data_IF_832113470534
#
_entry.id   IF_832113470534
#
_cell.length_a   1.000
_cell.length_b   1.000
_cell.length_c   1.000
_cell.angle_alpha   90.00
_cell.angle_beta   90.00
_cell.angle_gamma   90.00
#
_symmetry.space_group_name_H-M   'P 1'
#
loop_
_entity.id
_entity.type
_entity.pdbx_description
1 polymer ?
#
# COMPACT_ATOMS: atom_id res chain seq x y z
N UNK A 1 2.28 26.52 9.65
CA UNK A 1 0.86 25.95 8.83
C UNK A 1 0.80 25.49 7.67
N UNK A 2 0.69 24.83 7.31
CA UNK A 2 1.29 23.96 5.64
C UNK A 2 0.35 25.06 4.57
N UNK A 3 0.83 25.66 3.27
CA UNK A 3 0.58 26.15 2.90
C UNK A 3 -0.85 25.54 1.82
N UNK A 4 -1.07 24.18 1.80
CA UNK A 4 -1.21 23.40 1.22
C UNK A 4 -3.10 23.38 1.93
N UNK A 5 -2.69 23.46 3.32
CA UNK A 5 -4.19 23.69 4.26
C UNK A 5 -4.74 24.45 4.28
N UNK A 6 -3.75 25.85 4.35
CA UNK A 6 -4.40 27.19 4.05
C UNK A 6 -5.30 27.54 2.33
N UNK A 7 -5.18 26.64 1.80
CA UNK A 7 -5.46 27.12 0.51
C UNK A 7 -6.78 25.89 0.48
N UNK A 8 -6.41 24.89 0.54
CA UNK A 8 -8.00 24.22 0.92
C UNK A 8 -9.12 24.94 1.81
N UNK A 9 -8.48 25.34 2.98
CA UNK A 9 -9.65 26.21 3.94
C UNK A 9 -10.03 27.49 3.16
N UNK A 10 -9.17 28.52 2.20
CA UNK A 10 -10.13 29.27 1.14
C UNK A 10 -10.80 28.98 0.34
N UNK A 11 -10.20 27.42 -0.19
CA UNK A 11 -11.38 27.18 -1.63
C UNK A 11 -12.43 26.73 -0.38
N UNK A 12 -12.87 25.89 0.45
CA UNK A 12 -13.48 25.41 1.14
C UNK A 12 -14.93 26.99 1.03
N UNK A 13 -14.03 27.63 1.92
CA UNK A 13 -15.04 28.96 2.49
C UNK A 13 -15.49 29.62 1.06
N UNK A 14 -14.53 30.00 0.13
CA UNK A 14 -15.24 30.08 -1.42
C UNK A 14 -16.26 29.17 -1.76
N UNK A 15 -16.32 27.92 -1.54
CA UNK A 15 -17.54 27.51 -2.39
C UNK A 15 -18.44 26.98 -1.44
N UNK A 16 -18.51 27.30 -0.06
CA UNK A 16 -19.35 27.30 1.07
C UNK A 16 -19.24 25.88 1.62
N UNK A 17 -18.38 25.18 1.55
CA UNK A 17 -18.08 23.87 1.83
C UNK A 17 -16.98 23.69 3.24
N UNK A 18 -17.90 22.92 4.23
CA UNK A 18 -17.02 22.59 5.60
C UNK A 18 -15.75 21.10 5.25
N UNK A 19 -14.88 21.81 5.51
CA UNK A 19 -13.64 21.00 5.41
C UNK A 19 -13.70 19.61 6.74
N UNK A 20 -13.57 18.53 6.41
CA UNK A 20 -13.31 17.62 7.21
C UNK A 20 -12.20 17.42 7.46
N UNK A 21 -11.98 17.01 9.09
CA UNK A 21 -10.37 17.29 9.60
C UNK A 21 -9.23 15.95 9.28
N UNK A 22 -8.48 16.22 8.72
CA UNK A 22 -7.61 15.07 8.00
C UNK A 22 -6.29 15.37 8.49
N UNK A 23 -5.66 14.17 9.04
CA UNK A 23 -4.35 14.19 9.70
C UNK A 23 -3.03 14.27 8.99
N UNK A 24 -2.33 15.69 8.34
CA UNK A 24 -2.13 15.66 7.21
C UNK A 24 -0.11 14.87 7.53
N UNK A 25 0.10 13.56 7.20
CA UNK A 25 1.62 13.28 7.53
C UNK A 25 2.41 14.16 7.20
N UNK A 26 3.26 14.70 7.64
CA UNK A 26 4.52 15.53 7.30
C UNK A 26 6.01 15.22 7.71
N UNK A 27 5.38 13.77 8.53
CA UNK A 27 6.99 13.33 8.85
C UNK A 27 8.28 12.46 8.03
N UNK A 28 8.94 12.70 8.12
CA UNK A 28 10.03 11.82 7.17
C UNK A 28 10.45 11.23 7.92
N UNK A 29 10.40 9.61 7.90
CA UNK A 29 11.16 8.37 8.70
C UNK A 29 12.32 8.41 8.30
N UNK A 30 13.50 8.26 9.58
CA UNK A 30 14.53 8.24 8.78
C UNK A 30 14.89 6.58 8.48
N UNK A 31 14.08 6.00 8.65
CA UNK A 31 13.94 4.48 7.89
C UNK A 31 12.60 4.44 7.69
N UNK A 32 12.57 4.10 6.07
CA UNK A 32 11.24 4.20 5.57
C UNK A 32 10.33 2.91 6.61
N UNK A 33 10.16 2.65 7.83
CA UNK A 33 9.41 1.54 8.48
C UNK A 33 7.89 1.83 7.59
N UNK A 34 6.86 2.50 7.60
CA UNK A 34 5.65 2.68 7.27
C UNK A 34 5.70 2.54 5.84
N UNK A 35 6.45 2.56 4.89
CA UNK A 35 6.47 2.32 4.07
C UNK A 35 6.50 0.92 3.58
N UNK A 36 7.55 0.50 3.96
CA UNK A 36 8.27 -0.91 4.16
C UNK A 36 6.89 -1.92 4.52
N UNK A 37 6.20 -1.70 5.57
CA UNK A 37 5.07 -1.90 6.35
C UNK A 37 4.37 -2.29 4.99
N UNK A 38 3.07 -1.37 4.30
CA UNK A 38 2.52 -0.43 3.59
C UNK A 38 3.18 -1.46 2.71
N UNK A 39 4.15 -1.66 1.91
CA UNK A 39 4.23 -2.51 0.68
C UNK A 39 4.01 -4.09 0.91
N UNK A 40 4.94 -4.69 2.07
CA UNK A 40 4.89 -5.83 2.27
C UNK A 40 3.24 -6.08 1.85
N UNK A 41 2.30 -5.75 2.72
CA UNK A 41 0.51 -5.66 3.06
C UNK A 41 0.24 -5.51 1.94
N UNK A 42 -0.05 -5.14 1.35
CA UNK A 42 -0.34 -4.79 -0.72
C UNK A 42 0.40 -5.57 -1.61
N UNK A 43 1.20 -6.10 -1.26
CA UNK A 43 1.87 -7.16 -1.88
C UNK A 43 1.34 -8.36 -1.36
N UNK A 44 0.88 -8.84 0.00
CA UNK A 44 0.27 -9.72 0.30
C UNK A 44 -1.30 -9.96 0.13
N UNK A 45 -1.95 -9.19 0.22
CA UNK A 45 -3.54 -8.58 -0.35
C UNK A 45 -3.65 -9.22 -1.64
N UNK A 46 -2.57 -8.01 -2.85
CA UNK A 46 -2.93 -8.80 -3.80
C UNK A 46 -2.22 -9.79 -4.67
N UNK A 47 -1.59 -10.26 -3.77
CA UNK A 47 -1.03 -11.55 -4.65
C UNK A 47 -1.82 -12.67 -4.44
N UNK A 48 -1.68 -13.30 -5.93
CA UNK A 48 -3.45 -14.42 -6.20
C UNK A 48 -4.44 -13.94 -6.47
N UNK A 49 -4.84 -12.53 -6.51
CA UNK A 49 -5.54 -11.48 -7.04
C UNK A 49 -6.07 -11.83 -8.16
N UNK A 50 -7.42 -12.32 -9.24
CA UNK A 50 -7.84 -11.50 -9.87
C UNK A 50 -8.62 -10.69 -10.36
N UNK A 51 -8.39 -9.50 -10.80
CA UNK A 51 -9.65 -8.39 -11.31
C UNK A 51 -10.22 -8.77 -12.80
N UNK A 52 -11.04 -9.00 -12.87
CA UNK A 52 -11.64 -9.06 -14.65
C UNK A 52 -13.13 -8.29 -14.95
N UNK A 53 -12.88 -7.98 -16.04
CA UNK A 53 -14.68 -7.76 -16.57
C UNK A 53 -14.68 -7.97 -17.51
N UNK A 54 -15.95 -8.33 -17.10
CA UNK A 54 -16.55 -9.66 -17.87
C UNK A 54 -17.73 -8.91 -18.59
N UNK A 55 -18.05 -9.04 -20.30
CA UNK A 55 -19.20 -8.63 -20.22
C UNK A 55 -19.47 -9.16 -22.25
N UNK A 56 -19.40 -9.17 -22.94
CA UNK A 56 -19.26 -9.80 -24.49
C UNK A 56 -19.04 -8.26 -25.32
N UNK A 57 -19.24 -6.91 -24.46
CA UNK A 57 -19.63 -6.51 -25.92
C UNK A 57 -18.06 -5.22 -25.97
N UNK A 58 -18.06 -4.37 -26.96
CA UNK A 58 -16.99 -3.63 -27.31
C UNK A 58 -16.72 -2.80 -25.63
N UNK A 59 -17.31 -2.51 -25.14
CA UNK A 59 -16.90 -1.65 -24.28
C UNK A 59 -16.05 -2.69 -22.85
N UNK A 60 -17.11 -3.43 -22.32
CA UNK A 60 -16.12 -4.61 -21.66
C UNK A 60 -14.80 -4.81 -22.32
N UNK A 61 -14.26 -4.81 -23.11
CA UNK A 61 -13.66 -5.71 -24.27
C UNK A 61 -12.35 -4.66 -23.92
N UNK A 62 -12.93 -3.17 -23.91
CA UNK A 62 -11.76 -1.88 -23.82
C UNK A 62 -11.41 -2.19 -22.69
N UNK A 63 -12.43 -1.87 -21.45
CA UNK A 63 -11.83 -2.17 -20.17
C UNK A 63 -11.33 -2.80 -19.16
N UNK A 64 -11.49 -3.92 -19.78
CA UNK A 64 -10.62 -5.41 -19.89
C UNK A 64 -9.22 -5.05 -20.47
N UNK A 65 -8.80 -4.64 -21.66
CA UNK A 65 -7.24 -3.90 -22.25
C UNK A 65 -6.94 -2.89 -21.60
N UNK A 66 -7.52 -2.04 -20.72
CA UNK A 66 -7.22 -0.97 -20.18
C UNK A 66 -6.99 -1.55 -18.72
N UNK A 67 -7.63 -2.57 -18.09
CA UNK A 67 -7.33 -3.10 -17.16
C UNK A 67 -5.64 -3.78 -16.88
N UNK A 68 -5.88 -4.77 -17.96
CA UNK A 68 -4.08 -5.36 -17.84
C UNK A 68 -2.95 -4.89 -18.72
N UNK A 69 -3.59 -3.20 -19.44
CA UNK A 69 -2.08 -3.11 -20.27
C UNK A 69 -1.49 -2.02 -18.76
N UNK A 70 -2.11 -1.40 -18.13
CA UNK A 70 -1.19 -0.18 -16.91
C UNK A 70 -1.77 0.07 -16.09
N UNK A 71 -3.73 -0.31 -16.06
CA UNK A 71 -4.16 -0.31 -14.57
C UNK A 71 -3.96 -0.90 -13.20
N UNK A 72 -3.64 -2.19 -14.19
CA UNK A 72 -3.54 -3.13 -12.14
C UNK A 72 -1.60 -2.73 -11.69
N UNK A 73 -1.51 -2.51 -12.46
CA UNK A 73 0.05 -1.65 -11.76
C UNK A 73 -0.69 -0.38 -11.20
N UNK A 74 -1.34 0.56 -11.46
CA UNK A 74 -1.84 1.80 -10.86
C UNK A 74 -2.14 1.47 -9.57
N UNK A 75 -3.89 0.23 -9.34
CA UNK A 75 -4.37 -0.22 -8.11
C UNK A 75 -2.73 -0.77 -7.11
N UNK A 76 -2.07 -1.60 -7.43
CA UNK A 76 -0.79 -1.98 -6.51
C UNK A 76 -0.53 -0.67 -5.85
N UNK A 77 0.12 0.10 -6.74
CA UNK A 77 0.40 1.33 -6.42
C UNK A 77 -0.15 2.50 -5.40
N UNK A 78 -1.36 2.71 -5.77
CA UNK A 78 -2.57 3.10 -5.06
C UNK A 78 -2.76 2.62 -3.66
N UNK A 79 -2.76 1.17 -3.88
CA UNK A 79 -2.76 0.13 -2.47
C UNK A 79 -1.89 0.39 -1.50
N UNK A 80 -0.54 0.12 -1.92
CA UNK A 80 0.49 0.88 -1.09
C UNK A 80 0.56 2.46 -0.14
N UNK A 81 0.44 3.30 -1.44
CA UNK A 81 -0.31 4.28 -0.90
C UNK A 81 -1.33 3.96 0.24
N UNK A 82 -2.47 3.84 0.14
CA UNK A 82 -3.57 3.98 0.68
C UNK A 82 -3.48 3.20 2.24
N UNK A 83 -2.15 2.30 2.14
CA UNK A 83 -2.02 1.48 3.95
C UNK A 83 -0.82 2.84 4.11
N UNK A 84 -0.33 3.33 3.40
CA UNK A 84 0.83 4.41 4.22
C UNK A 84 0.23 5.54 4.47
N UNK A 85 -0.45 6.29 3.92
CA UNK A 85 -1.01 7.35 4.19
C UNK A 85 -2.44 7.20 4.54
N UNK A 86 -3.34 6.25 4.83
CA UNK A 86 -4.56 6.25 4.88
C UNK A 86 -6.02 5.88 3.83
N UNK A 87 -5.41 6.72 3.02
CA UNK A 87 -6.41 6.65 1.66
C UNK A 87 -6.00 7.35 0.65
N UNK A 88 -6.18 6.72 -0.73
CA UNK A 88 -5.43 7.28 -1.97
C UNK A 88 -6.94 7.27 -2.86
N UNK A 89 -6.66 8.01 -4.01
CA UNK A 89 -7.74 8.06 -5.19
C UNK A 89 -7.03 7.70 -6.08
N UNK A 90 -7.83 7.57 -6.86
CA UNK A 90 -7.63 6.61 -8.07
C UNK A 90 -8.61 7.74 -9.67
N UNK A 91 -8.20 8.69 -9.97
CA UNK A 91 -8.86 10.01 -10.39
C UNK A 91 -8.62 9.44 -12.02
N UNK A 92 -9.54 9.31 -13.20
CA UNK A 92 -9.50 8.36 -14.32
C UNK A 92 -9.77 10.44 -15.10
N UNK A 93 -8.92 10.29 -16.34
CA UNK A 93 -8.99 11.39 -17.35
C UNK A 93 -9.25 11.09 -18.68
N UNK A 94 -8.91 12.01 -19.38
CA UNK A 94 -9.15 11.60 -20.79
C UNK A 94 -8.08 12.64 -21.18
N UNK A 95 -7.74 12.31 -22.56
CA UNK A 95 -6.79 13.03 -23.80
C UNK A 95 -7.51 13.08 -24.80
N UNK A 96 -9.13 12.97 -24.91
CA UNK A 96 -10.19 12.04 -26.46
C UNK A 96 -10.39 10.78 -26.42
N UNK A 97 -9.00 10.44 -26.59
CA UNK A 97 -8.96 9.14 -27.19
C UNK A 97 -8.55 8.20 -26.62
N UNK A 98 -8.01 8.46 -25.10
CA UNK A 98 -7.35 7.31 -24.37
C UNK A 98 -8.03 7.67 -22.99
N UNK A 99 -7.74 6.56 -22.21
CA UNK A 99 -8.05 6.65 -20.54
C UNK A 99 -7.06 6.92 -20.01
N UNK A 100 -6.34 7.58 -19.24
CA UNK A 100 -5.31 7.93 -18.32
C UNK A 100 -5.84 7.88 -16.56
N UNK A 101 -5.49 7.20 -15.98
CA UNK A 101 -5.88 7.22 -14.41
C UNK A 101 -4.93 7.68 -13.26
N UNK A 102 -4.62 8.90 -13.21
CA UNK A 102 -3.95 9.49 -12.03
C UNK A 102 -4.11 9.12 -10.35
N UNK A 103 -3.17 8.96 -9.81
CA UNK A 103 -3.14 8.43 -8.67
C UNK A 103 -2.73 9.85 -7.46
N UNK A 104 -3.60 9.68 -6.92
CA UNK A 104 -3.90 11.23 -6.04
C UNK A 104 -3.49 10.36 -4.31
N UNK A 105 -2.73 11.21 -3.80
CA UNK A 105 -2.15 11.25 -2.52
C UNK A 105 -2.92 11.44 -1.20
N UNK A 106 -3.17 11.14 -0.37
CA UNK A 106 -3.61 11.63 0.89
C UNK A 106 -3.68 13.41 1.13
N UNK A 107 -2.27 13.54 1.26
CA UNK A 107 -2.28 14.59 1.42
C UNK A 107 -2.70 15.95 0.36
N UNK A 108 -2.93 15.54 -0.97
CA UNK A 108 -3.62 16.24 -2.17
C UNK A 108 -4.80 16.19 -2.56
N UNK A 109 -5.82 15.69 -1.53
CA UNK A 109 -7.16 15.72 -1.80
C UNK A 109 -7.48 16.05 0.13
N UNK A 110 -8.59 16.63 -0.05
CA UNK A 110 -9.52 16.51 1.14
C UNK A 110 -11.19 16.84 1.24
N UNK A 111 -11.84 15.75 1.82
CA UNK A 111 -13.07 15.42 1.48
C UNK A 111 -14.17 16.69 2.60
N UNK A 112 -15.03 17.18 1.96
CA UNK A 112 -15.56 18.40 2.41
C UNK A 112 -17.16 18.15 2.46
N UNK A 113 -17.61 16.53 2.13
CA UNK A 113 -19.32 16.74 2.73
C UNK A 113 -19.05 14.82 2.44
N UNK A 114 -19.85 14.56 3.47
CA UNK A 114 -20.32 13.03 3.21
C UNK A 114 -21.25 12.76 4.01
N UNK A 115 -21.99 11.52 3.82
CA UNK A 115 -23.00 10.63 4.33
C UNK A 115 -22.82 8.98 4.45
N UNK A 116 -22.29 8.66 6.17
CA UNK A 116 -21.37 7.68 6.36
C UNK A 116 -20.07 7.53 5.31
N UNK A 117 -20.02 6.02 4.55
CA UNK A 117 -19.14 5.98 3.65
C UNK A 117 -19.00 6.95 2.57
N UNK A 118 -20.13 7.50 2.37
CA UNK A 118 -20.45 8.16 0.55
C UNK A 118 -20.17 9.80 0.60
N UNK A 119 -19.04 9.88 0.37
CA UNK A 119 -18.03 11.30 -0.64
C UNK A 119 -19.13 12.40 -1.26
N UNK A 120 -19.54 13.35 -0.76
CA UNK A 120 -20.29 14.45 -1.93
C UNK A 120 -20.02 15.43 -2.11
N UNK A 121 -18.52 16.08 -1.25
CA UNK A 121 -17.53 16.91 -2.05
C UNK A 121 -16.60 16.46 -1.82
N UNK A 122 -15.28 16.58 -2.26
CA UNK A 122 -14.29 16.82 -2.40
C UNK A 122 -13.49 18.01 -3.48
N UNK A 123 -12.18 17.97 -2.82
CA UNK A 123 -11.24 18.86 -3.37
C UNK A 123 -9.73 18.33 -3.55
N UNK A 124 -9.71 18.13 -4.67
CA UNK A 124 -8.41 17.49 -5.24
C UNK A 124 -7.43 18.10 -5.97
N UNK A 125 -5.76 18.67 -5.15
CA UNK A 125 -4.59 19.03 -6.03
C UNK A 125 -4.70 18.27 -7.42
N UNK A 126 -4.30 18.63 -8.53
CA UNK A 126 -4.46 18.30 -9.95
C UNK A 126 -3.56 18.02 -10.66
N UNK A 127 -2.78 19.76 -10.73
CA UNK A 127 -1.81 19.73 -10.99
C UNK A 127 -0.64 20.99 -10.36
N UNK A 128 0.52 20.81 -10.83
CA UNK A 128 1.48 21.92 -10.12
C UNK A 128 2.56 22.31 -11.38
N UNK A 129 2.43 23.55 -11.59
CA UNK A 129 3.48 24.20 -12.60
C UNK A 129 4.21 25.01 -12.01
N UNK A 130 5.91 25.57 -12.32
CA UNK A 130 6.26 26.04 -11.83
C UNK A 130 6.94 26.84 -13.19
N UNK A 131 6.34 28.45 -13.06
CA UNK A 131 6.64 29.43 -13.83
C UNK A 131 7.96 30.29 -13.70
N UNK A 132 9.40 30.74 -13.81
CA UNK A 132 9.78 31.09 -12.99
C UNK A 132 10.03 30.85 -11.53
N UNK A 133 10.38 32.11 -10.90
CA UNK A 133 10.03 32.18 -9.03
C UNK A 133 8.74 31.40 -8.69
N UNK A 134 7.26 31.55 -9.21
CA UNK A 134 6.21 31.18 -9.29
C UNK A 134 5.71 29.81 -9.28
N UNK A 135 5.01 29.02 -8.40
CA UNK A 135 4.07 28.16 -8.46
C UNK A 135 2.92 27.65 -8.62
N UNK A 136 2.31 28.02 -9.43
CA UNK A 136 0.91 27.58 -10.12
C UNK A 136 0.33 26.08 -9.94
N UNK A 137 -1.38 25.91 -9.21
CA UNK A 137 -1.35 24.74 -8.10
C UNK A 137 -2.88 24.55 -8.91
N UNK A 138 -3.22 24.06 -9.42
CA UNK A 138 -4.51 24.03 -9.80
C UNK A 138 -5.34 22.65 -9.11
N UNK A 139 -6.30 23.14 -8.44
CA UNK A 139 -7.23 22.35 -8.11
C UNK A 139 -8.98 21.96 -8.57
N UNK A 140 -9.17 20.72 -8.35
CA UNK A 140 -10.39 20.49 -9.15
C UNK A 140 -11.46 20.26 -7.55
N UNK A 141 -12.48 20.94 -7.97
CA UNK A 141 -13.79 20.50 -6.73
C UNK A 141 -15.13 20.14 -7.54
N UNK A 142 -15.42 18.64 -6.48
CA UNK A 142 -16.19 17.72 -7.67
C UNK A 142 -17.13 18.01 -6.12
N UNK A 143 -18.44 18.33 -6.86
CA UNK A 143 -19.42 18.54 -5.58
C UNK A 143 -20.67 17.67 -6.12
N UNK A 144 -21.67 16.95 -5.28
CA UNK A 144 -22.77 16.41 -5.54
C UNK A 144 -24.19 17.33 -5.41
N UNK A 145 -24.87 17.81 -5.92
CA UNK A 145 -26.10 18.31 -5.44
C UNK A 145 -27.21 17.38 -6.06
N UNK A 146 -28.32 17.48 -5.52
CA UNK A 146 -29.55 17.29 -5.37
C UNK A 146 -30.65 18.32 -5.80
N UNK A 147 -31.49 18.10 -7.12
CA UNK A 147 -32.47 19.66 -7.26
C UNK A 147 -33.76 18.65 -8.01
N UNK A 148 -34.65 19.02 -7.14
CA UNK A 148 -35.73 18.54 -8.07
C UNK A 148 -35.64 16.72 -8.06
N UNK A 149 -35.05 16.03 -7.41
CA UNK A 149 -34.77 14.39 -7.38
C UNK A 149 -33.86 14.21 -8.61
N UNK A 150 -33.31 14.94 -8.86
CA UNK A 150 -32.37 14.79 -10.15
C UNK A 150 -30.88 14.79 -9.37
N UNK A 151 -29.87 14.01 -9.37
CA UNK A 151 -28.57 14.53 -8.80
C UNK A 151 -27.54 15.23 -9.77
N UNK A 152 -27.01 15.81 -10.00
CA UNK A 152 -25.93 16.85 -10.70
C UNK A 152 -24.90 16.84 -10.07
N UNK A 153 -23.31 16.78 -10.78
CA UNK A 153 -22.00 16.44 -10.56
C UNK A 153 -21.74 17.66 -10.81
N UNK A 154 -21.20 19.08 -9.72
CA UNK A 154 -20.73 20.19 -10.20
C UNK A 154 -19.67 19.96 -10.34
N UNK A 155 -18.49 20.08 -11.14
CA UNK A 155 -17.11 20.05 -11.21
C UNK A 155 -16.32 21.84 -11.22
N UNK A 156 -15.97 21.72 -10.35
CA UNK A 156 -15.40 23.67 -10.72
C UNK A 156 -13.37 23.09 -10.68
N UNK A 157 -13.33 23.98 -11.31
CA UNK A 157 -11.90 23.84 -11.74
C UNK A 157 -10.86 25.23 -11.35
N UNK A 158 -10.18 25.51 -10.18
CA UNK A 158 -9.61 26.88 -9.61
C UNK A 158 -7.73 27.03 -9.54
N UNK A 159 -7.40 27.59 -9.92
CA UNK A 159 -5.84 28.21 -10.17
C UNK A 159 -5.30 29.08 -9.02
N UNK A 160 -4.13 28.48 -8.83
CA UNK A 160 -3.98 29.21 -7.34
C UNK A 160 -1.88 29.36 -7.97
N UNK A 161 -1.67 30.73 -7.46
CA UNK A 161 -0.33 31.31 -7.22
C UNK A 161 -0.19 31.51 -5.58
N UNK A 162 0.64 30.50 -4.94
CA UNK A 162 0.57 30.67 -3.83
C UNK A 162 -0.64 30.75 -2.91
N UNK A 163 -1.15 31.53 -2.23
CA UNK A 163 -2.14 31.75 -1.84
C UNK A 163 -3.35 32.64 -2.19
N UNK A 164 -3.53 33.01 -3.36
CA UNK A 164 -3.42 33.95 -4.55
C UNK A 164 -4.41 33.24 -5.73
N UNK A 165 -5.90 33.14 -5.41
CA UNK A 165 -6.25 32.65 -6.74
C UNK A 165 -6.02 33.53 -8.11
N UNK A 166 -5.80 32.62 -9.45
CA UNK A 166 -5.54 33.46 -10.49
C UNK A 166 -6.52 32.66 -11.36
N UNK A 167 -6.68 33.13 -12.58
CA UNK A 167 -7.53 32.60 -13.89
C UNK A 167 -6.36 31.46 -14.52
N UNK A 168 -7.54 30.20 -14.81
CA UNK A 168 -6.69 29.34 -15.70
C UNK A 168 -5.75 29.24 -16.73
N UNK A 169 -6.22 30.23 -17.47
CA UNK A 169 -5.70 30.85 -18.89
C UNK A 169 -4.14 31.37 -18.29
N UNK A 170 -3.49 31.60 -17.24
CA UNK A 170 -1.87 31.91 -16.55
C UNK A 170 -1.05 30.90 -17.07
N UNK A 171 -1.86 29.27 -17.25
CA UNK A 171 -0.65 28.38 -17.65
C UNK A 171 -1.47 27.84 -18.95
N UNK A 172 -1.10 28.27 -20.09
CA UNK A 172 -1.17 27.65 -21.30
C UNK A 172 -1.58 26.26 -21.81
N UNK A 173 -1.08 25.34 -20.63
CA UNK A 173 -2.02 24.11 -20.82
C UNK A 173 -3.15 23.86 -20.10
N UNK A 174 -3.62 24.96 -19.57
CA UNK A 174 -5.23 24.89 -18.23
C UNK A 174 -6.24 26.00 -19.18
N UNK A 175 -5.50 26.68 -20.45
CA UNK A 175 -6.55 27.81 -21.31
C UNK A 175 -7.77 26.93 -21.42
N UNK A 176 -7.68 25.78 -21.90
CA UNK A 176 -9.04 25.24 -22.71
C UNK A 176 -9.71 24.69 -21.35
N UNK A 177 -9.26 24.79 -20.30
CA UNK A 177 -10.27 23.78 -19.26
C UNK A 177 -11.37 24.68 -19.12
N UNK A 178 -12.41 24.09 -19.25
CA UNK A 178 -13.68 24.51 -18.21
C UNK A 178 -13.90 24.67 -17.25
N UNK A 179 -14.18 26.36 -16.37
CA UNK A 179 -13.91 26.73 -15.05
C UNK A 179 -15.14 25.95 -14.50
N UNK A 180 -16.18 25.65 -15.06
CA UNK A 180 -17.25 25.05 -14.41
C UNK A 180 -17.55 24.02 -15.24
N UNK A 181 -18.42 23.07 -14.83
CA UNK A 181 -19.35 21.74 -15.55
C UNK A 181 -20.03 21.32 -14.61
N UNK A 182 -21.23 21.16 -15.27
CA UNK A 182 -22.22 20.63 -14.71
C UNK A 182 -22.95 19.06 -15.49
N UNK A 183 -22.90 18.12 -14.75
CA UNK A 183 -23.46 16.35 -15.62
C UNK A 183 -24.26 16.06 -14.72
N UNK A 184 -25.29 16.12 -15.63
CA UNK A 184 -26.99 15.42 -15.07
C UNK A 184 -26.77 13.62 -14.58
N UNK A 185 -27.64 13.60 -14.23
CA UNK A 185 -27.88 12.19 -13.63
C UNK A 185 -26.62 10.96 -13.15
N UNK A 186 -25.30 12.01 -12.40
CA UNK A 186 -24.79 11.70 -11.97
C UNK A 186 -24.78 11.28 -10.51
N UNK A 187 -24.68 9.98 -10.27
CA UNK A 187 -24.60 9.51 -8.44
C UNK A 187 -23.92 9.36 -7.82
N UNK A 188 -22.34 9.31 -7.91
CA UNK A 188 -21.40 9.44 -7.70
C UNK A 188 -20.05 10.11 -7.82
N UNK A 189 -19.18 10.84 -7.12
CA UNK A 189 -18.10 11.35 -8.01
C UNK A 189 -17.09 11.11 -8.81
N UNK A 190 -16.53 11.41 -9.49
CA UNK A 190 -15.51 10.68 -10.99
C UNK A 190 -13.86 10.41 -10.15
N UNK A 191 -14.13 9.66 -8.87
CA UNK A 191 -12.92 9.23 -8.12
C UNK A 191 -13.11 7.90 -8.17
N UNK A 192 -12.51 7.04 -8.12
CA UNK A 192 -12.20 5.71 -7.47
C UNK A 192 -11.19 5.72 -6.32
N UNK A 193 -12.08 5.82 -4.55
CA UNK A 193 -11.35 5.97 -3.22
C UNK A 193 -10.92 4.68 -2.46
N UNK A 194 -9.76 4.06 -2.69
CA UNK A 194 -9.67 3.22 -1.59
C UNK A 194 -9.36 3.74 -0.59
N UNK A 195 -9.63 3.19 0.77
CA UNK A 195 -9.09 3.30 2.20
C UNK A 195 -8.74 2.22 2.63
N UNK A 196 -7.14 3.04 3.44
CA UNK A 196 -6.59 1.69 4.68
C UNK A 196 -7.68 1.26 5.39
N UNK A 197 -7.56 0.03 5.83
CA UNK A 197 -8.21 -0.78 6.21
C UNK A 197 -8.21 -0.49 8.24
N UNK A 198 -6.98 0.34 8.74
CA UNK A 198 -7.69 0.91 9.87
C UNK A 198 -8.11 1.98 10.48
N UNK A 199 -8.96 1.73 11.62
CA UNK A 199 -9.24 2.02 11.75
C UNK A 199 -9.40 3.82 12.68
N UNK A 200 -10.06 4.68 12.19
CA UNK A 200 -9.70 6.45 12.84
C UNK A 200 -10.14 6.10 14.12
N UNK A 201 -9.76 6.35 15.33
CA UNK A 201 -10.21 6.13 16.56
C UNK A 201 -10.49 7.66 17.09
N UNK A 202 -9.68 8.99 16.81
CA UNK A 202 -9.64 10.07 16.55
C UNK A 202 -10.86 10.46 16.32
N UNK A 203 -11.60 9.80 15.03
CA UNK A 203 -12.62 10.56 14.61
C UNK A 203 -13.34 8.91 13.71
N UNK A 204 -14.49 8.51 14.53
CA UNK A 204 -14.60 7.41 13.95
C UNK A 204 -15.77 7.59 12.80
N UNK A 205 -16.13 8.83 12.80
CA UNK A 205 -17.42 8.96 11.54
C UNK A 205 -16.59 9.73 10.59
N UNK A 206 -15.42 10.06 10.52
CA UNK A 206 -14.93 10.09 9.17
C UNK A 206 -14.79 9.06 8.36
N UNK A 207 -14.95 9.48 6.98
CA UNK A 207 -14.84 9.17 5.55
C UNK A 207 -13.28 8.53 4.92
N UNK A 208 -12.16 10.11 5.84
CA UNK A 208 -10.29 9.57 5.72
C UNK A 208 -10.26 8.43 6.03
N UNK A 209 -9.11 7.85 5.61
CA UNK A 209 -8.76 6.12 6.38
C UNK A 209 -6.89 7.26 7.10
N UNK A 210 -7.06 6.00 7.62
CA UNK A 210 -5.64 6.92 8.73
C UNK A 210 -4.25 5.58 8.59
N UNK A 211 -2.91 5.61 8.30
CA UNK A 211 -2.11 5.03 8.18
C UNK A 211 -2.10 3.36 9.14
N UNK A 212 -1.53 2.34 8.62
CA UNK A 212 -1.25 0.98 8.99
C UNK A 212 -0.45 1.47 10.25
N UNK A 213 0.31 2.46 10.37
CA UNK A 213 0.67 2.75 11.44
C UNK A 213 0.47 3.80 12.24
N UNK A 214 -0.74 4.43 11.78
CA UNK A 214 -1.11 5.70 12.68
C UNK A 214 -1.32 5.47 14.17
N UNK A 215 -0.39 6.57 14.83
CA UNK A 215 -0.21 6.65 16.55
C UNK A 215 0.74 5.58 16.96
N UNK A 216 1.57 4.56 15.57
CA UNK A 216 2.61 4.04 16.54
C UNK A 216 3.93 4.73 16.54
N UNK A 217 4.36 5.97 16.29
CA UNK A 217 5.61 6.68 16.30
C UNK A 217 6.86 6.08 17.08
N UNK A 218 5.58 6.13 18.40
CA UNK A 218 6.68 5.76 19.64
C UNK A 218 7.37 4.03 19.48
N UNK A 219 6.64 3.10 18.78
CA UNK A 219 6.96 1.56 18.36
C UNK A 219 7.95 1.71 17.41
N UNK A 220 7.58 2.36 16.26
CA UNK A 220 8.53 2.69 15.31
C UNK A 220 10.20 3.34 16.01
N UNK A 221 10.01 4.50 16.43
CA UNK A 221 11.22 5.06 17.03
C UNK A 221 12.03 3.94 17.83
N UNK A 222 11.32 2.74 18.65
CA UNK A 222 11.81 1.60 19.22
C UNK A 222 12.35 1.04 18.30
N UNK A 223 12.13 0.55 17.51
CA UNK A 223 12.74 -0.07 16.39
C UNK A 223 13.67 0.54 15.41
N UNK A 224 13.74 1.56 15.09
CA UNK A 224 14.84 2.45 14.63
C UNK A 224 15.89 3.03 15.84
N UNK A 225 16.07 3.21 16.73
CA UNK A 225 16.74 3.17 17.80
C UNK A 225 17.30 1.69 18.19
N UNK A 226 16.62 0.81 18.58
CA UNK A 226 17.43 -0.66 18.63
C UNK A 226 18.41 -0.97 17.21
N UNK A 227 17.95 -0.74 15.96
CA UNK A 227 18.25 -0.46 15.12
C UNK A 227 19.78 0.01 15.18
N UNK A 228 19.72 1.09 15.05
CA UNK A 228 20.90 2.23 14.96
C UNK A 228 21.72 1.86 16.36
N UNK A 229 21.53 1.29 17.52
CA UNK A 229 22.27 0.72 18.85
C UNK A 229 22.91 -0.49 18.13
N UNK A 230 22.75 -1.66 17.29
CA UNK A 230 23.20 -2.61 16.21
C UNK A 230 24.14 -2.09 15.40
N UNK A 231 24.07 -0.84 14.50
CA UNK A 231 25.27 -0.46 13.86
C UNK A 231 26.24 0.11 14.76
N UNK A 232 25.53 0.86 15.83
CA UNK A 232 26.93 1.50 16.13
C UNK A 232 27.38 0.87 17.71
N UNK A 233 27.33 -0.35 17.88
CA UNK A 233 28.07 -1.65 18.11
C UNK A 233 28.62 -1.79 17.29
N UNK A 234 28.72 -2.45 16.05
CA UNK A 234 29.09 -2.82 15.13
C UNK A 234 30.36 -1.79 14.81
N UNK A 235 30.12 -0.56 14.92
CA UNK A 235 31.08 0.22 14.60
C UNK A 235 32.07 0.14 15.71
N UNK A 236 31.40 1.05 16.73
CA UNK A 236 32.34 0.72 18.35
C UNK A 236 33.11 -0.50 18.45
N UNK A 237 33.36 -1.29 17.56
CA UNK A 237 34.20 -3.10 17.82
C UNK A 237 35.26 -2.51 17.81
N UNK A 238 35.70 -1.16 16.51
CA UNK A 238 37.21 -1.12 16.73
C UNK A 238 38.08 -1.63 17.63
N UNK A 239 39.29 -2.03 17.61
CA UNK A 239 40.15 -2.69 18.53
C UNK A 239 41.03 -1.10 18.16
N UNK A 240 40.76 -0.98 20.24
CA UNK A 240 41.60 -0.22 20.85
C UNK A 240 43.20 -0.54 21.26
N UNK A 241 44.32 0.30 20.80
CA UNK A 241 45.27 0.13 21.00
C UNK A 241 45.97 1.36 21.82
N UNK A 242 46.09 0.26 23.47
CA UNK A 242 46.77 1.76 24.38
C UNK A 242 48.33 1.46 24.24
N UNK A 243 48.80 2.28 23.83
CA UNK A 243 50.21 2.21 24.00
C UNK A 243 50.82 3.43 24.70
N UNK A 244 51.91 3.03 25.30
CA UNK A 244 52.44 4.05 26.27
C UNK A 244 53.36 5.11 25.56
N UNK A 245 53.51 6.20 25.75
CA UNK A 245 53.96 7.20 25.49
C UNK A 245 55.58 7.42 25.01
N UNK A 246 55.84 6.23 25.28
CA UNK A 246 57.54 6.03 24.61
C UNK A 246 57.78 5.13 23.18
N UNK A 247 56.68 4.49 22.69
CA UNK A 247 56.35 3.78 22.27
C UNK A 247 55.89 4.58 20.54
N UNK A 248 55.67 6.02 20.90
CA UNK A 248 55.66 6.86 19.79
C UNK A 248 57.04 7.62 18.94
N UNK A 249 56.99 7.74 17.79
CA UNK A 249 58.00 8.58 17.41
C UNK A 249 58.39 10.12 17.60
N UNK A 250 58.68 11.15 18.09
CA UNK A 250 58.94 12.16 17.93
C UNK A 250 59.67 13.06 17.40
N UNK A 251 58.87 13.63 16.05
CA UNK A 251 59.21 14.41 15.25
C UNK A 251 60.37 15.09 15.56
N UNK A 252 61.32 15.13 14.54
CA UNK A 252 62.74 16.05 15.28
C UNK A 252 62.56 17.64 14.99
N UNK A 253 61.60 18.14 13.98
CA UNK A 253 61.88 19.41 13.74
C UNK A 253 60.64 19.74 14.56
N UNK A 254 59.45 19.61 15.15
CA UNK A 254 58.60 20.22 15.71
C UNK A 254 58.35 19.76 17.39
N UNK A 255 58.73 18.63 17.44
CA UNK A 255 58.19 18.22 19.11
C UNK A 255 57.28 17.44 18.64
N UNK A 256 56.28 17.50 17.73
CA UNK A 256 54.81 16.52 17.70
C UNK A 256 54.86 15.40 17.77
N UNK A 257 54.34 14.30 18.20
CA UNK A 257 54.01 13.16 18.24
C UNK A 257 52.96 12.37 16.98
N UNK A 258 53.76 12.14 16.04
CA UNK A 258 52.91 11.21 15.12
C UNK A 258 52.40 10.21 15.42
N UNK A 259 50.89 10.32 14.89
CA UNK A 259 50.50 8.67 15.22
C UNK A 259 50.27 7.98 14.00
N UNK A 260 50.79 7.21 13.65
CA UNK A 260 51.08 6.16 12.56
C UNK A 260 49.65 6.25 11.86
N UNK A 261 49.85 6.88 10.34
CA UNK A 261 48.90 7.47 9.31
C UNK A 261 48.30 5.61 8.83
N UNK A 262 46.84 5.64 9.31
CA UNK A 262 46.06 4.07 9.04
C UNK A 262 44.82 4.62 9.57
N UNK A 263 43.35 3.61 8.80
CA UNK A 263 42.22 4.39 9.02
C UNK A 263 42.32 4.13 10.42
N UNK A 264 41.43 5.18 10.99
CA UNK A 264 40.67 5.43 12.03
C UNK A 264 40.82 4.25 13.60
N UNK A 265 42.19 4.20 13.67
CA UNK A 265 42.64 3.53 15.25
C UNK A 265 42.93 4.34 16.28
N UNK A 266 41.78 4.17 17.09
CA UNK A 266 42.29 5.29 18.20
C UNK A 266 43.01 4.43 19.34
N UNK A 267 44.03 5.81 19.65
CA UNK A 267 45.00 5.37 20.29
C UNK A 267 45.09 6.60 22.00
N UNK A 268 45.05 5.30 22.82
CA UNK A 268 44.66 6.47 24.21
C UNK A 268 45.84 6.75 25.12
N UNK A 269 46.73 7.28 25.95
CA UNK A 269 47.52 7.49 26.34
C UNK A 269 47.49 6.86 27.85
N UNK A 270 48.00 5.98 28.09
CA UNK A 270 47.58 5.52 29.63
C UNK A 270 48.65 6.08 30.40
N UNK A 271 47.92 7.59 31.34
CA UNK A 271 49.11 8.03 32.16
C UNK A 271 49.06 7.08 33.73
N UNK A 272 49.95 6.54 33.67
CA UNK A 272 50.18 6.18 34.91
C UNK A 272 51.07 4.46 34.71
N UNK A 273 51.34 4.19 33.58
CA UNK A 273 52.17 2.76 33.38
C UNK A 273 53.49 3.17 33.65
N UNK A 274 53.90 3.04 34.48
CA UNK A 274 55.91 3.34 35.32
C UNK A 274 56.73 3.70 33.81
N UNK A 275 57.65 4.39 34.22
CA UNK A 275 58.34 5.41 33.02
C UNK A 275 59.33 4.02 32.37
N UNK A 276 59.74 3.23 32.58
CA UNK A 276 60.79 2.55 31.75
C UNK A 276 60.04 1.03 31.04
N UNK A 277 59.04 0.63 30.95
CA UNK A 277 58.90 -0.20 30.26
C UNK A 277 57.26 -0.13 29.05
N UNK A 278 58.06 -0.23 27.77
CA UNK A 278 56.66 -0.20 26.68
C UNK A 278 55.58 -1.26 26.79
N UNK A 279 54.88 -0.64 27.03
CA UNK A 279 53.26 -1.23 26.92
C UNK A 279 52.62 -1.10 26.06
N UNK A 280 51.90 -2.09 25.33
CA UNK A 280 50.67 -2.13 24.77
C UNK A 280 49.76 -2.87 24.64
N UNK A 281 48.67 -2.48 25.73
CA UNK A 281 47.39 -3.14 25.66
C UNK A 281 46.37 -3.20 24.33
N UNK A 282 46.20 -4.35 24.18
CA UNK A 282 45.21 -4.28 22.94
C UNK A 282 43.59 -4.50 23.51
N UNK A 283 42.68 -3.80 23.31
CA UNK A 283 41.47 -4.16 23.74
C UNK A 283 40.43 -4.24 22.81
N UNK A 284 40.01 -5.29 22.29
CA UNK A 284 39.01 -5.84 21.43
C UNK A 284 37.54 -6.35 22.14
N UNK A 285 36.71 -5.60 22.30
CA UNK A 285 35.27 -5.64 22.85
C UNK A 285 34.41 -7.00 22.33
N UNK A 286 34.10 -7.68 22.52
CA UNK A 286 33.14 -8.86 22.28
C UNK A 286 32.18 -7.88 21.81
N UNK A 287 31.30 -8.16 20.87
CA UNK A 287 29.60 -7.40 20.60
C UNK A 287 28.59 -8.62 21.12
N UNK A 288 28.19 -7.42 21.49
CA UNK A 288 26.65 -8.11 22.02
C UNK A 288 25.52 -8.55 21.18
N UNK A 289 25.81 -9.02 20.08
CA UNK A 289 25.19 -9.22 18.94
C UNK A 289 24.15 -9.96 18.73
N UNK A 290 23.77 -10.97 20.08
CA UNK A 290 22.83 -11.94 20.16
C UNK A 290 21.49 -10.94 21.30
N UNK A 291 22.42 -9.92 22.03
CA UNK A 291 21.52 -9.19 22.74
C UNK A 291 20.49 -7.98 21.99
N UNK A 292 21.52 -7.91 21.55
CA UNK A 292 20.96 -6.54 20.45
C UNK A 292 19.95 -6.94 19.28
N UNK A 293 20.03 -7.76 19.04
CA UNK A 293 19.37 -8.87 17.82
C UNK A 293 17.74 -9.18 18.59
N UNK A 294 18.06 -9.56 19.52
CA UNK A 294 17.05 -9.99 20.47
C UNK A 294 16.40 -9.30 20.84
N UNK A 295 17.07 -7.88 21.23
CA UNK A 295 16.07 -6.74 21.16
C UNK A 295 15.46 -6.18 20.33
N UNK A 296 16.11 -6.14 19.01
CA UNK A 296 15.64 -5.77 17.93
C UNK A 296 14.48 -6.50 17.08
N UNK A 297 14.56 -7.75 17.28
CA UNK A 297 13.24 -8.89 17.08
C UNK A 297 12.07 -8.49 17.89
N UNK A 298 12.33 -7.94 19.30
CA UNK A 298 11.39 -7.67 20.15
C UNK A 298 10.18 -6.58 19.86
N UNK A 299 11.56 -5.89 19.39
CA UNK A 299 10.62 -4.57 19.46
C UNK A 299 10.21 -4.70 17.29
N UNK A 300 10.35 -5.37 16.60
CA UNK A 300 9.42 -5.69 15.25
C UNK A 300 8.41 -6.39 15.93
N UNK A 301 8.59 -7.50 16.26
CA UNK A 301 6.87 -8.31 17.19
C UNK A 301 6.01 -7.43 17.65
N UNK A 302 6.50 -6.50 18.82
CA UNK A 302 5.80 -5.49 19.56
C UNK A 302 4.69 -4.70 18.18
N UNK A 303 5.45 -4.41 17.19
CA UNK A 303 4.76 -3.32 15.88
C UNK A 303 4.34 -4.29 15.55
N UNK A 304 4.48 -5.37 15.03
CA UNK A 304 3.68 -6.55 14.07
C UNK A 304 2.09 -6.42 15.06
N UNK A 305 2.35 -7.13 16.12
CA UNK A 305 1.23 -6.80 17.20
C UNK A 305 0.47 -5.60 17.02
N UNK A 306 0.89 -4.38 17.37
CA UNK A 306 0.24 -3.00 17.43
C UNK A 306 -0.34 -2.50 16.49
N UNK A 307 0.29 -3.50 14.89
CA UNK A 307 -0.58 -3.38 13.59
C UNK A 307 -2.00 -4.18 13.13
N UNK A 308 -1.77 -4.71 14.49
CA UNK A 308 -2.99 -5.59 14.25
C UNK A 308 -2.34 -7.05 13.33
N UNK A 309 -1.14 -7.28 12.70
CA UNK A 309 -0.49 -8.49 12.15
C UNK A 309 -0.41 -9.48 13.23
N UNK A 310 0.11 -10.99 12.59
CA UNK A 310 0.47 -12.12 12.61
C UNK A 310 1.65 -11.73 12.73
N UNK A 311 2.01 -12.46 13.98
CA UNK A 311 4.01 -12.96 14.14
C UNK A 311 4.46 -13.24 12.83
N UNK A 312 5.55 -13.37 12.45
CA UNK A 312 6.33 -13.19 11.53
C UNK A 312 6.13 -12.77 10.20
N UNK A 313 5.62 -11.35 10.06
CA UNK A 313 5.19 -10.95 8.78
C UNK A 313 6.40 -9.72 8.48
N UNK A 314 6.67 -9.42 9.61
CA UNK A 314 8.03 -8.32 9.78
C UNK A 314 9.34 -8.92 10.12
N UNK A 315 8.87 -10.10 10.86
CA UNK A 315 10.21 -10.70 11.54
C UNK A 315 10.36 -12.35 10.58
N UNK A 316 11.13 -13.06 10.98
CA UNK A 316 11.57 -13.99 10.41
C UNK A 316 10.19 -15.35 10.68
N UNK A 317 9.57 -15.63 9.88
CA UNK A 317 8.79 -16.72 10.41
C UNK A 317 9.27 -17.83 11.53
N UNK A 318 8.41 -17.90 12.31
CA UNK A 318 8.19 -19.37 12.92
C UNK A 318 8.42 -20.32 11.75
N UNK A 319 9.26 -21.40 11.59
CA UNK A 319 9.43 -22.42 10.23
C UNK A 319 8.73 -23.73 10.84
N UNK A 320 8.26 -23.86 12.28
CA UNK A 320 7.93 -25.18 12.32
C UNK A 320 6.17 -24.96 13.28
N UNK A 321 5.89 -24.89 11.89
CA UNK A 321 4.14 -25.33 12.05
C UNK A 321 4.19 -27.15 11.58
N UNK A 322 3.62 -27.77 12.27
CA UNK A 322 3.40 -29.23 12.40
C UNK A 322 2.66 -29.21 11.02
N UNK A 323 1.23 -28.58 11.33
CA UNK A 323 0.42 -28.42 10.54
C UNK A 323 -0.29 -27.17 9.67
N UNK A 324 -0.84 -27.34 8.44
CA UNK A 324 -1.38 -25.90 7.42
C UNK A 324 -3.05 -25.19 8.42
N UNK A 325 -3.23 -25.84 9.76
CA UNK A 325 -4.30 -25.63 10.19
C UNK A 325 -3.36 -24.88 11.86
N UNK A 326 -2.17 -25.08 11.98
CA UNK A 326 -1.53 -24.51 12.76
C UNK A 326 -1.06 -22.58 12.48
N UNK A 327 -0.80 -22.86 11.09
CA UNK A 327 -0.23 -22.34 10.30
C UNK A 327 -1.21 -21.16 9.77
N UNK A 328 -2.48 -21.38 9.60
CA UNK A 328 -4.18 -20.52 9.34
C UNK A 328 -3.99 -19.61 10.54
N UNK A 329 -4.11 -20.54 11.77
CA UNK A 329 -4.23 -19.78 12.85
C UNK A 329 -3.71 -19.00 13.32
N UNK A 330 -2.34 -19.11 13.37
CA UNK A 330 -1.06 -18.30 13.81
C UNK A 330 -1.28 -16.62 12.22
N UNK A 331 -1.55 -16.91 10.91
CA UNK A 331 -1.69 -15.71 10.36
C UNK A 331 -3.32 -15.23 10.61
N UNK A 332 -4.14 -15.82 11.21
CA UNK A 332 -5.89 -15.36 11.52
C UNK A 332 -5.82 -13.55 11.86
N UNK A 333 -5.07 -12.87 12.39
CA UNK A 333 -5.01 -11.02 12.13
C UNK A 333 -4.97 -10.54 10.76
N UNK A 334 -3.81 -11.29 10.26
CA UNK A 334 -3.41 -10.56 8.67
C UNK A 334 -4.36 -11.11 8.19
N UNK A 335 -4.86 -11.87 7.97
CA UNK A 335 -6.24 -12.27 7.35
C UNK A 335 -7.49 -11.95 7.38
N UNK A 336 -7.57 -10.82 8.62
CA UNK A 336 -8.80 -10.59 9.01
C UNK A 336 -8.72 -9.31 8.45
N UNK A 337 -7.49 -8.52 8.55
CA UNK A 337 -6.69 -7.20 8.12
C UNK A 337 -6.73 -7.03 6.58
N UNK A 338 -6.05 -8.25 5.37
CA UNK A 338 -6.46 -8.34 4.36
C UNK A 338 -7.96 -8.38 3.74
N UNK A 339 -9.19 -9.51 4.76
CA UNK A 339 -9.85 -9.56 4.05
C UNK A 339 -10.63 -7.71 4.06
N UNK A 340 -10.84 -6.88 5.15
CA UNK A 340 -10.99 -5.66 5.49
C UNK A 340 -10.48 -4.66 4.15
N UNK A 341 -9.07 -4.99 4.16
CA UNK A 341 -8.51 -3.76 2.84
C UNK A 341 -9.58 -4.43 1.88
N UNK A 342 -9.34 -5.83 1.28
CA UNK A 342 -10.11 -6.36 -0.10
C UNK A 342 -11.01 -5.79 -0.69
N UNK A 343 -12.36 -5.88 0.75
CA UNK A 343 -13.56 -4.92 0.41
C UNK A 343 -13.62 -3.85 0.29
N UNK A 344 -12.48 -2.88 0.90
CA UNK A 344 -12.23 -1.20 0.54
C UNK A 344 -11.68 -1.12 -0.91
N UNK A 345 -10.91 -2.21 -1.21
CA UNK A 345 -10.23 -1.63 -3.03
C UNK A 345 -11.20 -2.27 -3.82
N UNK A 346 -12.26 -3.31 -3.44
CA UNK A 346 -13.39 -3.62 -4.80
C UNK A 346 -14.05 -2.08 -4.38
N UNK A 347 -14.46 -1.65 -3.57
CA UNK A 347 -15.46 -0.22 -3.43
C UNK A 347 -14.80 0.68 -4.35
N UNK A 348 -13.51 1.32 -4.22
CA UNK A 348 -12.82 1.75 -4.54
C UNK A 348 -12.38 1.62 -6.17
N UNK A 349 -12.17 0.47 -7.11
CA UNK A 349 -12.32 -0.32 -7.89
C UNK A 349 -13.44 0.48 -8.86
N UNK A 350 -14.40 -0.66 -8.28
CA UNK A 350 -15.78 -0.15 -8.71
C UNK A 350 -16.32 1.49 -8.78
N UNK A 351 -15.86 2.14 -8.08
CA UNK A 351 -16.00 3.84 -7.66
C UNK A 351 -15.33 4.34 -8.98
N UNK A 352 -14.38 3.77 -9.49
CA UNK A 352 -13.34 4.26 -10.39
C UNK A 352 -13.52 3.87 -11.92
N UNK A 353 -14.31 2.48 -12.47
CA UNK A 353 -14.54 2.06 -13.31
C UNK A 353 -16.20 2.83 -13.59
N UNK A 354 -16.76 3.43 -12.37
CA UNK A 354 -18.24 3.92 -12.85
C UNK A 354 -17.57 5.36 -13.64
N UNK A 355 -16.45 6.18 -13.03
CA UNK A 355 -15.84 7.26 -13.19
C UNK A 355 -15.49 7.19 -14.88
N UNK A 356 -14.96 5.95 -15.27
CA UNK A 356 -14.17 5.63 -16.45
C UNK A 356 -15.39 5.64 -16.90
N UNK A 357 -16.55 4.79 -16.93
CA UNK A 357 -18.16 4.47 -18.19
C UNK A 357 -18.48 6.19 -17.89
N UNK A 358 -18.86 6.64 -17.37
CA UNK A 358 -18.98 8.42 -17.47
C UNK A 358 -18.02 8.95 -18.26
N UNK A 359 -17.21 8.77 -18.52
CA UNK A 359 -15.94 9.73 -19.42
C UNK A 359 -15.70 8.92 -20.75
N UNK A 360 -16.03 8.00 -20.93
CA UNK A 360 -16.62 6.97 -22.02
C UNK A 360 -17.66 7.45 -22.67
N UNK A 361 -18.38 8.06 -22.10
CA UNK A 361 -19.80 8.31 -22.37
C UNK A 361 -19.59 9.60 -23.37
N UNK A 362 -19.36 10.58 -22.00
CA UNK A 362 -18.70 11.89 -22.73
C UNK A 362 -18.03 12.19 -23.86
N UNK A 363 -17.45 11.63 -24.40
CA UNK A 363 -16.04 11.51 -25.27
C UNK A 363 -16.17 10.37 -26.45
N UNK A 364 -17.57 9.63 -26.33
CA UNK A 364 -17.90 8.43 -27.59
C UNK A 364 -16.90 8.20 -27.63
N UNK A 365 -15.80 7.19 -26.88
CA UNK A 365 -14.94 6.27 -26.92
C UNK A 365 -15.09 5.05 -27.45
N UNK A 366 -16.39 4.69 -26.90
CA UNK A 366 -16.57 3.23 -27.11
C UNK A 366 -18.00 3.24 -27.01
N UNK A 367 -19.12 2.75 -27.82
CA UNK A 367 -19.99 2.31 -27.54
C UNK A 367 -20.88 1.63 -26.44
N UNK A 368 -21.86 2.55 -25.65
CA UNK A 368 -22.11 1.75 -24.27
C UNK A 368 -23.02 0.84 -24.37
N UNK A 369 -22.62 0.00 -23.31
CA UNK A 369 -22.33 -1.46 -22.83
C UNK A 369 -22.31 -1.99 -21.44
N UNK A 370 -22.69 -2.94 -21.16
CA UNK A 370 -23.18 -3.41 -19.75
C UNK A 370 -21.73 -4.39 -19.82
N UNK A 371 -21.43 -4.24 -18.46
CA UNK A 371 -20.30 -4.99 -18.04
C UNK A 371 -20.05 -5.26 -16.44
N UNK A 372 -19.75 -6.03 -15.98
CA UNK A 372 -19.42 -6.73 -14.37
C UNK A 372 -18.14 -6.72 -14.40
N UNK A 373 -17.68 -6.17 -13.37
CA UNK A 373 -16.41 -6.01 -12.33
C UNK A 373 -16.27 -7.62 -11.67
N UNK A 374 -15.55 -8.38 -11.72
CA UNK A 374 -15.75 -9.62 -11.08
C UNK A 374 -14.07 -9.34 -10.28
N UNK A 375 -14.30 -9.89 -8.83
CA UNK A 375 -12.86 -10.10 -7.92
C UNK A 375 -12.77 -11.24 -7.78
N UNK A 376 -11.53 -11.79 -7.88
CA UNK A 376 -11.37 -13.17 -7.36
C UNK A 376 -9.73 -13.18 -6.22
N UNK A 377 -10.19 -13.55 -5.12
CA UNK A 377 -9.26 -13.34 -3.97
C UNK A 377 -8.77 -14.79 -3.92
N UNK A 378 -8.28 -15.21 -4.50
CA UNK A 378 -7.88 -16.46 -3.90
C UNK A 378 -6.87 -16.65 -3.43
N UNK A 379 -6.75 -17.35 -1.96
CA UNK A 379 -5.93 -17.41 -1.00
C UNK A 379 -4.84 -18.41 -0.92
N UNK A 380 -3.74 -18.37 -2.15
CA UNK A 380 -2.86 -19.58 -2.13
C UNK A 380 -1.79 -19.67 -1.52
N UNK A 381 -2.51 -18.28 -0.42
CA UNK A 381 -1.08 -18.05 0.22
C UNK A 381 -1.48 -18.89 1.46
N UNK A 382 -2.70 -19.65 1.66
CA UNK A 382 -3.10 -20.50 2.95
C UNK A 382 -3.91 -21.13 2.68
N UNK A 383 -4.70 -21.49 1.29
CA UNK A 383 -5.17 -22.99 0.71
C UNK A 383 -4.34 -23.55 0.60
N UNK A 384 -3.66 -24.85 1.54
CA UNK A 384 -3.13 -25.92 1.19
C UNK A 384 -4.15 -26.46 0.28
N UNK A 385 -3.58 -26.99 -0.52
CA UNK A 385 -4.29 -27.53 -1.98
C UNK A 385 -5.02 -29.01 -1.23
N UNK A 386 -3.70 -29.54 -0.17
CA UNK A 386 -4.30 -30.68 0.31
C UNK A 386 -5.24 -30.61 1.19
N UNK A 387 -5.71 -29.61 1.84
CA UNK A 387 -6.71 -29.78 2.63
C UNK A 387 -8.34 -29.25 1.41
N UNK A 388 -8.17 -28.64 0.30
CA UNK A 388 -9.37 -28.37 -0.24
C UNK A 388 -9.40 -29.63 -0.88
N UNK A 389 -8.48 -30.35 -1.43
CA UNK A 389 -8.64 -31.78 -1.97
C UNK A 389 -9.03 -33.13 -1.07
N UNK A 390 -8.84 -32.93 0.14
CA UNK A 390 -9.18 -33.67 1.39
C UNK A 390 -10.74 -33.47 1.46
N UNK A 391 -11.17 -31.87 1.72
CA UNK A 391 -12.62 -31.25 1.60
C UNK A 391 -13.63 -31.96 0.44
N UNK A 392 -13.30 -32.27 -0.91
CA UNK A 392 -13.64 -32.46 -2.05
C UNK A 392 -13.65 -33.88 -2.02
N UNK A 393 -12.51 -34.42 -1.56
CA UNK A 393 -12.50 -36.24 -1.30
C UNK A 393 -13.85 -36.48 0.01
N UNK A 394 -13.86 -36.04 1.06
CA UNK A 394 -14.71 -35.84 1.73
C UNK A 394 -16.16 -35.73 1.73
N UNK A 395 -16.40 -34.75 0.30
CA UNK A 395 -17.90 -34.32 0.04
C UNK A 395 -17.94 -35.40 -1.32
N UNK A 396 -17.49 -36.06 -1.84
CA UNK A 396 -17.67 -37.13 -2.64
C UNK A 396 -17.77 -38.47 -1.85
N UNK A 397 -17.12 -38.78 -0.34
CA UNK A 397 -17.79 -39.54 0.56
C UNK A 397 -19.38 -39.62 0.85
N UNK A 398 -19.37 -38.73 0.89
CA UNK A 398 -20.69 -38.20 1.40
C UNK A 398 -21.77 -38.12 0.08
N UNK A 399 -21.41 -38.38 -0.88
CA UNK A 399 -22.38 -37.66 -2.51
C UNK A 399 -22.63 -36.55 -2.45
N UNK A 400 -22.12 -35.25 -2.05
CA UNK A 400 -22.06 -34.08 -2.28
C UNK A 400 -21.48 -33.54 -3.37
N UNK A 401 -20.34 -34.21 -3.85
CA UNK A 401 -18.94 -33.51 -4.64
C UNK A 401 -19.36 -34.67 -5.85
N UNK A 402 -19.04 -33.90 -7.18
CA UNK A 402 -19.35 -35.43 -8.48
C UNK A 402 -17.99 -35.51 -8.67
N UNK A 403 -17.43 -36.65 -9.19
CA UNK A 403 -15.92 -36.70 -10.00
C UNK A 403 -15.81 -36.18 -11.13
N UNK A 404 -16.80 -35.61 -11.51
CA UNK A 404 -15.63 -34.24 -12.74
C UNK A 404 -15.25 -33.31 -12.16
N UNK A 405 -16.15 -32.50 -11.03
CA UNK A 405 -15.39 -31.49 -10.06
C UNK A 405 -14.51 -31.91 -9.81
N UNK A 406 -14.22 -33.58 -8.66
CA UNK A 406 -13.23 -33.40 -8.60
C UNK A 406 -11.72 -33.23 -9.42
N UNK A 407 -11.87 -33.84 -10.62
CA UNK A 407 -11.23 -33.76 -12.05
C UNK A 407 -11.04 -32.22 -12.19
N UNK A 408 -12.05 -31.63 -12.56
CA UNK A 408 -11.80 -30.38 -12.63
C UNK A 408 -10.44 -29.84 -11.91
N UNK A 409 -10.94 -29.65 -10.46
CA UNK A 409 -9.81 -29.34 -9.81
C UNK A 409 -8.85 -29.68 -9.44
N UNK A 410 -8.36 -31.22 -9.40
CA UNK A 410 -7.43 -31.77 -10.00
C UNK A 410 -6.40 -31.29 -11.32
N UNK A 411 -7.00 -31.29 -12.22
CA UNK A 411 -6.09 -30.79 -13.02
C UNK A 411 -6.19 -29.45 -13.77
N UNK A 412 -7.28 -28.84 -13.08
CA UNK A 412 -7.40 -27.61 -13.46
C UNK A 412 -7.88 -27.14 -15.14
N UNK A 413 -8.97 -28.30 -15.16
CA UNK A 413 -9.28 -28.40 -16.11
C UNK A 413 -11.18 -27.59 -15.84
N UNK A 414 -11.87 -27.21 -17.01
CA UNK A 414 -13.07 -26.65 -17.61
C UNK A 414 -14.37 -28.00 -17.11
N UNK A 415 -15.09 -27.66 -16.37
CA UNK A 415 -15.93 -28.99 -16.31
C UNK A 415 -16.60 -29.51 -17.24
N UNK A 416 -16.64 -29.04 -18.69
CA UNK A 416 -17.43 -29.94 -19.57
C UNK A 416 -15.98 -30.84 -20.27
N UNK A 417 -14.96 -30.38 -20.21
CA UNK A 417 -13.71 -31.13 -20.24
C UNK A 417 -13.70 -32.23 -19.77
N UNK A 418 -13.47 -31.82 -18.57
CA UNK A 418 -13.47 -33.41 -16.67
C UNK A 418 -15.14 -34.15 -16.96
N UNK A 419 -15.74 -33.80 -17.03
CA UNK A 419 -16.81 -34.63 -17.38
C UNK A 419 -17.00 -35.39 -18.63
N UNK A 420 -16.70 -35.00 -20.14
CA UNK A 420 -16.26 -35.80 -20.95
C UNK A 420 -15.16 -36.91 -20.55
N UNK A 421 -13.70 -36.68 -20.23
CA UNK A 421 -12.81 -37.25 -19.19
C UNK A 421 -12.88 -38.35 -18.29
N UNK A 422 -13.80 -38.21 -17.36
CA UNK A 422 -14.49 -38.55 -16.61
C UNK A 422 -15.20 -39.90 -17.13
N UNK A 423 -16.58 -39.32 -18.09
CA UNK A 423 -17.22 -40.54 -18.54
C UNK A 423 -16.59 -41.54 -19.58
N UNK A 424 -15.35 -41.10 -20.50
CA UNK A 424 -14.29 -41.86 -20.98
C UNK A 424 -13.52 -43.26 -20.07
N UNK A 425 -13.17 -42.47 -19.21
CA UNK A 425 -12.98 -43.11 -18.01
C UNK A 425 -13.64 -44.49 -17.76
N UNK A 426 -15.04 -43.85 -17.09
CA UNK A 426 -16.18 -44.88 -16.79
C UNK A 426 -16.39 -45.65 -18.06
N UNK A 427 -16.36 -45.61 -18.91
CA UNK A 427 -16.57 -46.21 -20.38
C UNK A 427 -15.43 -47.58 -20.53
N UNK A 428 -14.16 -47.32 -20.27
CA UNK A 428 -13.45 -48.30 -20.14
C UNK A 428 -12.87 -49.12 -19.22
N UNK A 429 -13.34 -48.90 -18.19
CA UNK A 429 -13.41 -49.78 -16.70
C UNK A 429 -14.20 -51.22 -17.52
N UNK A 430 -14.01 -52.74 -17.42
CA UNK A 430 -14.40 -53.61 -17.49
C UNK A 430 -15.68 -53.88 -16.46
N UNK A 431 -16.81 -54.27 -17.16
CA UNK A 431 -17.89 -54.66 -16.14
C UNK A 431 -17.39 -55.81 -15.47
N UNK A 432 -17.01 -55.95 -14.55
CA UNK A 432 -17.08 -57.19 -13.63
C UNK A 432 -18.78 -57.33 -13.07
N UNK A 433 -19.39 -58.49 -14.29
CA UNK A 433 -20.68 -58.86 -13.91
C UNK A 433 -20.01 -59.49 -12.64
N UNK A 434 -20.87 -59.51 -11.31
CA UNK A 434 -20.35 -60.33 -10.32
C UNK A 434 -21.69 -61.45 -10.70
N UNK A 435 -21.09 -62.78 -10.84
CA UNK A 435 -21.95 -63.76 -10.82
C UNK A 435 -22.38 -64.48 -10.08
N UNK A 436 -23.55 -64.30 -9.89
CA UNK A 436 -24.06 -64.61 -8.85
C UNK A 436 -24.31 -66.71 -8.88
N UNK A 437 -23.90 -67.56 -7.67
CA UNK A 437 -24.14 -68.44 -7.90
C UNK A 437 -23.83 -68.42 -6.60
#
# INVERSE_FOLDING_TARGET
MNVFKTIFIKIGNLMGLELQEKNLTTKTEEIPITQTIANKLSTITLMDSDISIVGTNKRACYLQEILESYLYERIELACEIALSTGDCLLKPYTDGNNIGVDIVKSNDFIVCDSIGNFVKSIIIKCDEVKKGINIYTRYEVQTLKEVNGISYLVIKQLAFNGENQVPLNVIDTWANIKEEQIIPNIKQLLVGKIKGPTVNVDNINSVNGVSVTNGLDKAINYVIDAYNRFNQEIEDKETMIFASKVLFQKNVDDGSISLPKGKNRIFHWLKGAGEDSPRIDIFSPDIRVEALERGLELNLKMLEMLCGLSAGILTSPHTNFATATEMRASLQSTFAFMTRFRHNIELGIQQLFYAIDILLNANNVTPIGEFKITFDWSSSYVENITEQFNRIMQGEAVGVVKPEEIRAFIFDEDLETAKQKVDEIKSSQPIFKDDEG
#
